data_IF_748163384470
#
_entry.id   IF_748163384470
#
_cell.length_a   1.000
_cell.length_b   1.000
_cell.length_c   1.000
_cell.angle_alpha   90.00
_cell.angle_beta   90.00
_cell.angle_gamma   90.00
#
_symmetry.space_group_name_H-M   'P 1'
#
loop_
_entity.id
_entity.type
_entity.pdbx_description
1 polymer ?
#
# COMPACT_ATOMS: atom_id res chain seq x y z
N UNK A 1 8.88 -11.26 -15.51
CA UNK A 1 7.33 -12.66 -15.95
C UNK A 1 8.55 -13.08 -14.79
N UNK A 2 9.03 -12.90 -13.94
CA UNK A 2 9.99 -13.98 -13.46
C UNK A 2 9.45 -13.48 -11.81
N UNK A 3 9.51 -14.01 -10.41
CA UNK A 3 8.94 -13.83 -9.68
C UNK A 3 10.05 -13.19 -8.36
N UNK A 4 10.16 -12.55 -7.49
CA UNK A 4 11.41 -12.15 -6.50
C UNK A 4 11.63 -13.31 -5.66
N UNK A 5 11.11 -14.37 -5.48
CA UNK A 5 11.86 -15.77 -5.28
C UNK A 5 12.66 -16.30 -6.08
N UNK A 6 12.76 -16.41 -7.23
CA UNK A 6 13.57 -16.71 -8.57
C UNK A 6 14.82 -15.48 -8.70
N UNK A 7 14.67 -14.55 -8.31
CA UNK A 7 15.42 -13.54 -8.62
C UNK A 7 16.35 -13.22 -7.27
N UNK A 8 16.02 -13.99 -6.38
CA UNK A 8 16.90 -14.48 -5.18
C UNK A 8 17.68 -15.49 -4.75
N UNK A 9 17.03 -16.53 -5.20
CA UNK A 9 17.64 -17.71 -5.80
C UNK A 9 19.29 -18.00 -6.46
N UNK A 10 18.28 -16.92 -7.57
CA UNK A 10 19.64 -17.10 -9.05
C UNK A 10 20.50 -16.17 -8.69
N UNK A 11 20.55 -15.12 -7.56
CA UNK A 11 22.07 -13.61 -7.36
C UNK A 11 21.52 -12.98 -8.44
N UNK A 12 20.07 -13.07 -8.58
CA UNK A 12 19.90 -11.93 -9.66
C UNK A 12 20.98 -10.40 -9.42
N UNK A 13 20.96 -9.72 -10.37
CA UNK A 13 21.88 -8.43 -9.89
C UNK A 13 20.71 -7.34 -9.16
N UNK A 14 19.23 -7.70 -9.43
CA UNK A 14 17.89 -6.89 -8.72
C UNK A 14 17.95 -7.08 -7.30
N UNK A 15 18.12 -8.56 -7.42
CA UNK A 15 18.08 -9.32 -5.60
C UNK A 15 19.25 -9.09 -4.64
N UNK A 16 20.70 -8.34 -5.60
CA UNK A 16 21.95 -7.98 -4.80
C UNK A 16 21.59 -7.02 -4.61
N UNK A 17 21.29 -6.19 -5.49
CA UNK A 17 21.19 -4.49 -5.66
C UNK A 17 20.08 -3.89 -4.58
N UNK A 18 19.28 -4.20 -4.36
CA UNK A 18 17.90 -4.47 -2.90
C UNK A 18 17.95 -5.33 -1.94
N UNK A 19 18.98 -5.82 -1.86
CA UNK A 19 19.35 -7.08 -0.80
C UNK A 19 18.12 -8.19 -0.47
N UNK A 20 17.81 -8.37 -1.30
CA UNK A 20 16.47 -9.21 -1.08
C UNK A 20 15.47 -8.98 -0.79
N UNK A 21 15.18 -7.60 -0.64
CA UNK A 21 13.95 -6.65 -0.12
C UNK A 21 12.87 -6.26 -1.43
N UNK A 22 12.22 -6.81 -1.78
CA UNK A 22 11.00 -6.64 -2.58
C UNK A 22 11.78 -6.43 -4.00
N UNK A 23 12.90 -7.43 -4.48
CA UNK A 23 13.18 -6.27 -5.79
C UNK A 23 12.84 -5.77 -6.79
N UNK A 24 11.76 -6.56 -7.18
CA UNK A 24 10.43 -5.98 -8.59
C UNK A 24 9.73 -4.41 -8.01
N UNK A 25 9.77 -4.62 -6.67
CA UNK A 25 8.81 -3.15 -6.17
C UNK A 25 9.58 -2.50 -6.22
N UNK A 26 11.33 -2.47 -5.75
CA UNK A 26 11.88 -1.58 -5.32
C UNK A 26 12.31 -1.05 -6.96
N UNK A 27 12.53 -1.65 -8.16
CA UNK A 27 12.75 -1.37 -9.58
C UNK A 27 12.02 -0.88 -10.24
N UNK A 28 10.78 -0.87 -9.63
CA UNK A 28 9.19 -0.41 -9.93
C UNK A 28 9.07 1.40 -10.14
N UNK A 29 10.11 1.15 -8.52
CA UNK A 29 9.82 2.57 -7.45
C UNK A 29 10.84 3.62 -8.51
N UNK A 30 11.74 2.77 -8.54
CA UNK A 30 13.19 3.89 -9.31
C UNK A 30 13.01 3.87 -10.82
N UNK A 31 11.98 3.07 -11.28
CA UNK A 31 11.68 3.22 -12.80
C UNK A 31 11.07 4.42 -12.83
N UNK A 32 10.19 4.36 -12.36
CA UNK A 32 8.73 5.20 -11.65
C UNK A 32 9.66 6.83 -11.84
N UNK A 33 9.88 6.98 -10.87
CA UNK A 33 10.95 8.23 -10.45
C UNK A 33 11.84 8.75 -12.27
N UNK A 34 12.52 7.69 -12.15
CA UNK A 34 13.97 7.79 -13.67
C UNK A 34 12.82 8.59 -14.75
N UNK A 35 12.10 7.87 -14.72
CA UNK A 35 11.14 8.36 -16.18
C UNK A 35 10.30 9.60 -15.78
N UNK A 36 9.58 9.82 -14.57
CA UNK A 36 9.03 11.18 -14.33
C UNK A 36 9.91 11.97 -13.93
N UNK A 37 11.31 11.86 -13.92
CA UNK A 37 12.83 13.36 -13.85
C UNK A 37 12.74 13.55 -15.35
N UNK A 38 12.22 13.10 -16.59
CA UNK A 38 12.62 13.18 -17.92
C UNK A 38 11.35 14.54 -18.22
N UNK A 39 12.40 15.66 -18.87
CA UNK A 39 11.63 16.64 -19.67
C UNK A 39 10.09 16.72 -19.97
N UNK A 40 10.27 15.29 -20.80
CA UNK A 40 9.04 15.04 -21.46
C UNK A 40 8.03 14.33 -20.85
N UNK A 41 8.08 13.68 -19.53
CA UNK A 41 7.26 12.85 -18.75
C UNK A 41 7.42 13.49 -17.33
N UNK A 42 7.08 14.98 -17.19
CA UNK A 42 7.40 15.36 -16.13
C UNK A 42 5.56 16.21 -15.35
N UNK A 43 5.06 14.47 -15.28
CA UNK A 43 3.49 14.57 -14.26
C UNK A 43 3.82 15.78 -13.19
N UNK A 44 4.76 15.34 -12.48
CA UNK A 44 4.53 16.31 -11.14
C UNK A 44 5.52 17.70 -10.90
N UNK A 45 5.64 17.92 -12.09
CA UNK A 45 6.48 19.33 -12.59
C UNK A 45 5.71 20.61 -11.85
N UNK A 46 3.68 20.35 -11.37
CA UNK A 46 3.53 21.63 -11.15
C UNK A 46 3.42 21.33 -9.26
N UNK A 47 4.01 20.17 -8.72
CA UNK A 47 3.92 19.67 -7.55
C UNK A 47 5.20 20.94 -6.48
N UNK A 48 4.56 21.76 -5.41
CA UNK A 48 5.38 22.04 -4.66
C UNK A 48 6.23 21.06 -3.93
N UNK A 49 7.60 21.41 -3.62
CA UNK A 49 8.36 20.32 -2.66
C UNK A 49 7.83 19.36 -1.81
N UNK A 50 7.10 20.07 -1.23
CA UNK A 50 6.40 19.52 0.18
C UNK A 50 5.57 18.35 -0.61
N UNK A 51 4.58 18.99 -1.42
CA UNK A 51 3.67 18.15 -1.92
C UNK A 51 4.33 17.17 -2.69
N UNK A 52 5.29 17.03 -3.51
CA UNK A 52 6.32 16.46 -4.43
C UNK A 52 6.80 14.96 -2.99
N UNK A 53 7.14 15.40 -2.10
CA UNK A 53 7.93 14.65 -1.19
C UNK A 53 6.76 13.87 -0.47
N UNK A 54 5.69 14.37 -0.33
CA UNK A 54 4.71 13.78 0.40
C UNK A 54 4.03 12.50 -0.77
N UNK A 55 3.64 13.21 -1.99
CA UNK A 55 3.67 11.98 -3.01
C UNK A 55 4.23 11.13 -3.14
N UNK A 56 5.48 11.41 -3.55
CA UNK A 56 6.56 10.38 -3.74
C UNK A 56 6.40 9.02 -2.49
N UNK A 57 7.02 9.49 -1.34
CA UNK A 57 6.20 8.66 0.07
C UNK A 57 5.03 7.93 -0.16
N UNK A 58 4.29 8.21 -0.34
CA UNK A 58 2.56 7.45 -0.51
C UNK A 58 2.80 6.53 -2.33
N UNK A 59 3.46 6.94 -3.31
CA UNK A 59 3.83 6.45 -4.33
C UNK A 59 4.92 4.93 -4.30
N UNK A 60 6.05 5.33 -3.21
CA UNK A 60 6.86 4.50 -2.60
C UNK A 60 6.05 3.44 -1.98
N UNK A 61 5.34 3.68 -1.16
CA UNK A 61 4.66 2.88 -0.10
C UNK A 61 3.18 1.91 -0.62
N UNK A 62 3.00 2.44 -1.88
CA UNK A 62 2.07 1.93 -2.46
C UNK A 62 2.83 0.93 -3.26
N UNK A 63 3.51 1.28 -3.92
CA UNK A 63 4.03 0.45 -5.17
C UNK A 63 5.11 -0.90 -3.85
N UNK A 64 5.50 -0.87 -2.96
CA UNK A 64 6.05 -2.01 -2.12
C UNK A 64 5.09 -3.04 -1.33
N UNK A 65 4.12 -2.29 -0.89
CA UNK A 65 2.70 -3.29 -0.05
C UNK A 65 2.59 -3.93 -1.50
N UNK A 66 2.74 -3.73 -2.91
CA UNK A 66 2.00 -4.49 -3.79
C UNK A 66 2.83 -6.48 -3.72
N UNK A 67 4.53 -6.35 -2.82
CA UNK A 67 5.00 -7.55 -2.70
C UNK A 67 4.44 -8.82 -2.15
N UNK A 68 4.49 -9.74 -2.73
CA UNK A 68 3.34 -10.54 -2.41
C UNK A 68 3.51 -11.15 -1.04
N UNK A 69 4.90 -11.01 -0.61
CA UNK A 69 5.56 -11.50 0.77
C UNK A 69 4.75 -10.82 1.55
N UNK A 70 4.08 -9.54 1.45
CA UNK A 70 3.41 -8.62 2.53
C UNK A 70 2.35 -9.64 2.61
N UNK A 71 1.63 -10.28 1.19
CA UNK A 71 0.03 -10.14 1.56
C UNK A 71 -0.34 -10.80 2.78
N UNK A 72 0.16 -11.88 3.02
CA UNK A 72 -0.27 -12.70 3.82
C UNK A 72 0.22 -11.76 5.69
N UNK A 73 0.82 -11.18 5.33
CA UNK A 73 0.82 -10.26 6.82
C UNK A 73 0.05 -9.55 6.65
N UNK A 74 -0.26 -8.64 5.57
CA UNK A 74 -1.52 -7.46 4.99
C UNK A 74 -2.90 -8.14 5.72
N UNK A 75 -3.04 -9.30 5.55
CA UNK A 75 -4.11 -10.38 5.72
C UNK A 75 -4.33 -10.52 6.90
N UNK A 76 -3.46 -10.75 7.35
CA UNK A 76 -3.22 -11.10 9.08
C UNK A 76 -3.94 -10.07 9.95
N UNK A 77 -3.28 -8.99 9.76
CA UNK A 77 -3.94 -7.97 9.78
C UNK A 77 -5.51 -7.17 10.05
N UNK A 78 -5.80 -7.22 8.51
CA UNK A 78 -7.12 -7.22 8.31
C UNK A 78 -8.19 -8.30 8.81
N UNK A 79 -7.98 -9.12 9.21
CA UNK A 79 -8.40 -10.57 10.23
C UNK A 79 -8.81 -10.15 11.31
N UNK A 80 -7.30 -9.65 12.28
CA UNK A 80 -7.51 -9.31 12.92
C UNK A 80 -8.46 -7.43 13.47
N UNK A 81 -8.32 -6.75 12.50
CA UNK A 81 -8.97 -5.75 12.66
C UNK A 81 -10.68 -6.12 12.69
N UNK A 82 -11.05 -7.28 11.64
CA UNK A 82 -12.25 -7.53 11.92
C UNK A 82 -12.85 -8.47 13.20
N UNK A 83 -12.04 -9.79 13.80
CA UNK A 83 -12.51 -9.84 14.70
C UNK A 83 -12.46 -9.32 15.83
N UNK A 84 -11.90 -8.10 15.81
CA UNK A 84 -11.95 -7.11 17.08
C UNK A 84 -13.15 -6.16 17.50
N UNK A 85 -13.48 -5.93 16.12
CA UNK A 85 -14.44 -4.70 15.78
C UNK A 85 -15.74 -5.27 14.81
N UNK A 86 -15.77 -6.56 14.92
CA UNK A 86 -16.87 -6.99 14.18
C UNK A 86 -17.89 -6.42 14.01
N UNK A 87 -18.70 -6.75 15.90
CA UNK A 87 -19.99 -5.66 15.72
C UNK A 87 -19.82 -4.32 15.06
N UNK A 88 -19.23 -3.47 15.01
CA UNK A 88 -19.22 -2.17 14.63
C UNK A 88 -19.11 -2.71 12.96
N UNK A 89 -18.67 -3.23 12.41
CA UNK A 89 -18.35 -3.77 10.96
C UNK A 89 -20.00 -4.47 10.55
N UNK A 90 -20.71 -5.17 11.57
CA UNK A 90 -21.93 -5.90 11.23
C UNK A 90 -22.95 -4.59 11.18
N UNK A 91 -22.89 -4.04 11.92
CA UNK A 91 -23.72 -2.37 12.19
C UNK A 91 -23.82 -1.65 11.17
N UNK A 92 -22.91 -1.45 10.79
CA UNK A 92 -22.46 -0.29 9.27
C UNK A 92 -22.81 -1.19 8.35
N UNK A 93 -22.63 -2.23 8.10
CA UNK A 93 -23.42 -2.95 7.03
C UNK A 93 -24.76 -3.48 7.22
N UNK A 94 -25.59 -3.47 8.41
CA UNK A 94 -26.87 -3.51 8.21
C UNK A 94 -27.45 -2.33 8.00
N UNK A 95 -27.12 -1.03 8.57
CA UNK A 95 -27.72 0.25 7.92
C UNK A 95 -27.31 0.44 6.95
N UNK A 96 -26.61 0.39 5.70
CA UNK A 96 -26.49 0.51 4.10
C UNK A 96 -27.67 0.04 3.88
N UNK A 97 -28.63 -1.69 4.45
CA UNK A 97 -30.03 -1.57 4.02
C UNK A 97 -30.96 -0.90 3.91
N UNK A 98 -30.53 0.23 5.24
CA UNK A 98 -31.68 1.22 5.40
C UNK A 98 -31.11 2.07 4.77
N UNK A 99 -30.14 2.56 4.58
CA UNK A 99 -29.61 3.95 4.24
C UNK A 99 -28.36 3.90 3.34
N UNK A 100 -28.16 3.30 1.80
CA UNK A 100 -26.83 3.38 1.37
C UNK A 100 -25.63 4.07 1.46
N UNK A 101 -26.42 5.64 1.66
CA UNK A 101 -25.40 7.25 2.08
C UNK A 101 -25.20 7.00 3.43
N UNK A 102 -25.45 6.11 4.47
CA UNK A 102 -24.57 6.15 5.34
C UNK A 102 -23.49 4.84 5.55
N UNK A 103 -23.33 4.66 4.78
CA UNK A 103 -22.51 3.46 4.54
C UNK A 103 -20.85 3.83 4.28
N UNK A 104 -19.89 3.76 4.88
CA UNK A 104 -19.35 2.89 6.44
C UNK A 104 -20.21 3.79 7.27
N UNK A 105 -20.25 3.73 8.36
CA UNK A 105 -20.79 3.99 9.75
C UNK A 105 -19.29 5.29 10.09
N UNK A 106 -19.95 6.30 11.17
CA UNK A 106 -18.84 7.11 11.67
C UNK A 106 -17.67 6.20 12.60
N UNK A 107 -18.85 5.27 13.30
CA UNK A 107 -18.27 4.21 14.21
C UNK A 107 -17.02 3.58 13.41
N UNK A 108 -17.45 2.86 12.62
CA UNK A 108 -16.61 1.91 11.49
C UNK A 108 -15.55 2.56 10.97
N UNK A 109 -15.68 3.78 10.77
CA UNK A 109 -14.56 4.49 10.23
C UNK A 109 -13.60 4.81 11.28
N UNK A 110 -13.66 5.61 12.92
CA UNK A 110 -13.04 5.59 13.86
C UNK A 110 -12.22 4.14 14.02
N UNK A 111 -12.42 2.94 13.94
CA UNK A 111 -11.75 1.53 14.01
C UNK A 111 -10.86 1.68 13.19
N UNK A 112 -10.29 2.08 12.20
CA UNK A 112 -9.39 2.23 11.23
C UNK A 112 -8.32 3.49 11.31
N UNK A 113 -8.88 4.44 12.20
CA UNK A 113 -8.30 5.50 13.12
C UNK A 113 -7.43 5.35 14.29
N UNK A 114 -7.79 4.27 15.28
CA UNK A 114 -6.83 3.41 16.40
C UNK A 114 -5.76 3.08 16.02
N UNK A 115 -4.85 3.70 17.23
CA UNK A 115 -3.44 3.28 17.42
C UNK A 115 -3.28 1.39 17.17
N UNK A 116 -4.02 1.04 17.10
CA UNK A 116 -4.18 -0.41 17.62
C UNK A 116 -4.38 -1.22 16.28
N UNK A 117 -5.13 -0.55 15.17
CA UNK A 117 -5.03 -0.75 13.36
C UNK A 117 -4.19 -0.30 13.01
N UNK A 118 -2.91 1.00 13.35
CA UNK A 118 -2.24 1.44 12.74
C UNK A 118 -0.84 0.70 13.01
N UNK A 119 -0.50 -0.90 12.59
CA UNK A 119 0.53 -1.69 12.52
C UNK A 119 1.18 -2.15 11.25
#
# INVERSE_FOLDING_TARGET
GLDNAFLIETKHPLALMYNDKSPLENMHCSKLFELASRKDCQIFGELTDMQYQAMRRNCVDAILFTDNALHFKMMKAAQLIYEVNSDEMVISRERYAEDPDSFPTDEALEVFRLPETRR
#
